data_IF_883028922599
#
_entry.id   IF_883028922599
#
_cell.length_a   1.000
_cell.length_b   1.000
_cell.length_c   1.000
_cell.angle_alpha   90.00
_cell.angle_beta   90.00
_cell.angle_gamma   90.00
#
_symmetry.space_group_name_H-M   'P 1'
#
loop_
_entity.id
_entity.type
_entity.pdbx_description
1 polymer ?
#
# COMPACT_ATOMS: atom_id res chain seq x y z
N UNK A 1 26.45 72.09 9.58
CA UNK A 1 26.96 71.87 8.21
C UNK A 1 26.65 71.06 6.94
N UNK A 2 26.19 71.64 6.02
CA UNK A 2 26.20 70.99 4.97
C UNK A 2 27.10 70.60 3.90
N UNK A 3 27.50 69.70 2.78
CA UNK A 3 28.40 69.35 2.45
C UNK A 3 29.47 68.64 2.37
N UNK A 4 30.09 67.47 0.91
CA UNK A 4 29.75 67.36 0.15
C UNK A 4 29.70 65.40 -0.09
N UNK A 5 29.49 65.14 -1.59
CA UNK A 5 29.60 63.61 -1.91
C UNK A 5 30.49 63.32 -2.43
N UNK A 6 30.79 62.15 -3.24
CA UNK A 6 31.43 61.05 -3.69
C UNK A 6 31.02 60.26 -4.60
N UNK A 7 30.63 59.83 -5.39
CA UNK A 7 29.70 59.19 -6.59
C UNK A 7 30.82 57.86 -6.44
N UNK A 8 29.81 56.65 -6.05
CA UNK A 8 30.25 55.15 -6.22
C UNK A 8 29.55 54.88 -7.50
N UNK A 9 29.72 53.86 -8.50
CA UNK A 9 29.40 53.65 -9.43
C UNK A 9 28.86 52.30 -9.13
N UNK A 10 27.31 51.90 -9.75
CA UNK A 10 26.81 50.97 -9.22
C UNK A 10 27.39 49.55 -10.24
N UNK A 11 27.73 48.32 -9.85
CA UNK A 11 27.71 47.00 -10.16
C UNK A 11 27.21 46.36 -9.33
N UNK A 12 26.14 45.30 -9.87
CA UNK A 12 25.06 44.78 -9.12
C UNK A 12 25.57 43.22 -8.96
N UNK A 13 25.52 42.54 -7.95
CA UNK A 13 25.04 41.58 -7.75
C UNK A 13 25.92 40.19 -8.45
N UNK A 14 25.16 39.07 -7.99
CA UNK A 14 25.66 38.31 -6.80
C UNK A 14 26.56 36.59 -6.45
N UNK A 15 26.25 36.77 -4.84
CA UNK A 15 27.16 35.15 -4.79
C UNK A 15 26.28 33.78 -5.64
N UNK A 16 27.29 32.92 -4.91
CA UNK A 16 26.87 31.25 -4.51
C UNK A 16 26.42 30.55 -5.69
N UNK A 17 26.16 29.59 -5.65
CA UNK A 17 27.66 28.14 -5.57
C UNK A 17 26.44 26.75 -5.89
N UNK A 18 27.15 25.90 -6.18
CA UNK A 18 27.42 24.42 -5.86
C UNK A 18 26.36 24.02 -6.91
N UNK A 19 26.32 22.43 -7.07
CA UNK A 19 26.06 21.72 -7.98
C UNK A 19 24.93 20.92 -7.46
N UNK A 20 23.96 20.53 -8.20
CA UNK A 20 22.80 19.16 -8.29
C UNK A 20 22.10 18.97 -9.22
N UNK A 21 22.70 18.09 -9.33
CA UNK A 21 22.08 17.35 -11.36
C UNK A 21 20.93 16.49 -10.20
N UNK A 22 19.67 16.89 -10.15
CA UNK A 22 18.58 15.72 -9.96
C UNK A 22 18.16 15.39 -11.09
N UNK A 23 18.19 14.58 -11.49
CA UNK A 23 17.58 13.20 -12.09
C UNK A 23 15.95 12.61 -11.57
N UNK A 24 15.06 13.54 -12.42
CA UNK A 24 13.65 13.38 -12.29
C UNK A 24 13.18 11.99 -12.36
N UNK A 25 13.50 11.41 -11.52
CA UNK A 25 12.67 9.74 -11.48
C UNK A 25 11.63 10.12 -11.58
N UNK A 26 10.56 10.44 -12.38
CA UNK A 26 9.01 10.35 -12.69
C UNK A 26 8.84 8.77 -12.19
N UNK A 27 8.49 8.59 -10.65
CA UNK A 27 8.19 7.34 -10.90
C UNK A 27 6.45 7.37 -10.59
N UNK A 28 5.62 7.09 -11.87
CA UNK A 28 4.16 7.28 -11.99
C UNK A 28 3.99 5.59 -11.10
N UNK A 29 3.46 5.78 -10.05
CA UNK A 29 2.93 4.55 -9.51
C UNK A 29 1.41 4.78 -10.22
N UNK A 30 1.02 3.87 -10.97
CA UNK A 30 -0.29 3.30 -11.47
C UNK A 30 -1.17 3.34 -10.28
N UNK A 31 -1.69 4.10 -9.81
CA UNK A 31 -3.15 3.87 -8.83
C UNK A 31 -4.17 3.33 -9.59
N UNK A 32 -3.90 1.43 -9.48
CA UNK A 32 -5.12 0.31 -9.67
C UNK A 32 -6.18 0.64 -8.87
N UNK A 33 -7.43 1.16 -9.57
CA UNK A 33 -8.74 0.87 -8.80
C UNK A 33 -9.21 -0.45 -7.79
N UNK A 34 -8.31 0.04 -6.97
CA UNK A 34 -8.58 -1.04 -5.84
C UNK A 34 -9.52 -1.85 -5.16
N UNK A 35 -10.88 -0.92 -5.98
CA UNK A 35 -12.35 -1.40 -5.62
C UNK A 35 -12.98 -2.69 -6.32
N UNK A 36 -12.59 -2.83 -7.66
CA UNK A 36 -13.48 -4.19 -8.52
C UNK A 36 -12.64 -5.36 -8.31
N UNK A 37 -12.93 -6.49 -7.19
CA UNK A 37 -12.69 -7.59 -7.63
C UNK A 37 -12.80 -8.65 -8.49
N UNK A 38 -11.66 -9.05 -9.36
CA UNK A 38 -12.36 -9.51 -10.56
C UNK A 38 -12.75 -11.16 -10.57
N UNK A 39 -13.73 -11.42 -11.12
CA UNK A 39 -14.67 -12.72 -11.09
C UNK A 39 -13.79 -13.84 -10.47
N UNK A 40 -13.94 -14.44 -9.12
CA UNK A 40 -13.47 -15.38 -8.69
C UNK A 40 -12.41 -14.94 -7.50
N UNK A 41 -12.30 -13.53 -7.16
CA UNK A 41 -11.37 -13.80 -6.10
C UNK A 41 -12.66 -13.48 -4.88
N UNK A 42 -11.70 -13.52 -3.55
CA UNK A 42 -12.94 -13.88 -1.93
C UNK A 42 -12.74 -12.46 -1.62
N UNK A 43 -13.22 -11.61 -1.41
CA UNK A 43 -13.07 -10.39 -0.16
C UNK A 43 -13.40 -11.04 0.87
N UNK A 44 -12.77 -10.16 1.63
CA UNK A 44 -12.38 -9.98 3.16
C UNK A 44 -12.46 -8.92 3.67
N UNK A 45 -13.53 -8.71 4.45
CA UNK A 45 -14.12 -7.77 5.11
C UNK A 45 -13.84 -7.95 6.85
N UNK A 46 -12.66 -7.00 6.97
CA UNK A 46 -12.62 -7.07 8.49
C UNK A 46 -12.97 -5.96 8.59
N UNK A 47 -13.15 -5.98 10.31
CA UNK A 47 -13.42 -5.16 11.64
C UNK A 47 -12.61 -5.17 12.98
N UNK A 48 -13.18 -4.70 13.79
CA UNK A 48 -12.48 -4.59 14.92
C UNK A 48 -12.75 -6.13 15.43
N UNK A 49 -14.12 -6.80 14.86
CA UNK A 49 -14.76 -8.17 16.18
C UNK A 49 -15.26 -9.09 15.10
N UNK A 50 -14.94 -8.47 13.68
CA UNK A 50 -15.42 -9.58 12.74
C UNK A 50 -14.50 -9.61 11.43
N UNK A 51 -14.77 -10.61 11.15
CA UNK A 51 -13.90 -10.97 9.49
C UNK A 51 -15.11 -11.62 8.29
N UNK A 52 -15.32 -11.26 7.45
CA UNK A 52 -16.52 -11.72 6.53
C UNK A 52 -15.88 -11.88 5.06
N UNK A 53 -15.75 -13.60 4.74
CA UNK A 53 -15.85 -13.71 3.65
C UNK A 53 -16.95 -13.49 2.69
N UNK A 54 -16.80 -13.35 1.14
CA UNK A 54 -17.63 -12.90 0.08
C UNK A 54 -17.82 -14.91 -0.20
N UNK A 55 -17.42 -15.63 -0.18
CA UNK A 55 -17.24 -17.16 -0.02
C UNK A 55 -16.83 -18.11 0.65
N UNK A 56 -17.25 -19.07 0.97
CA UNK A 56 -16.29 -19.95 1.77
C UNK A 56 -16.01 -21.19 0.82
N UNK A 57 -16.01 -21.00 -0.22
CA UNK A 57 -16.04 -22.74 -0.77
C UNK A 57 -15.24 -21.80 -2.59
N UNK A 58 -13.97 -22.35 -2.92
CA UNK A 58 -13.31 -22.48 -3.94
C UNK A 58 -13.17 -23.83 -4.40
N UNK A 59 -12.69 -23.73 -5.94
CA UNK A 59 -11.79 -24.50 -6.51
C UNK A 59 -10.69 -24.94 -5.59
N UNK A 60 -9.93 -26.13 -5.65
CA UNK A 60 -8.41 -26.24 -5.48
C UNK A 60 -7.70 -25.89 -6.40
N UNK A 61 -6.22 -24.95 -6.55
CA UNK A 61 -5.28 -24.43 -7.02
C UNK A 61 -5.45 -22.87 -6.66
N UNK A 62 -4.97 -21.95 -7.43
CA UNK A 62 -4.64 -20.25 -6.55
C UNK A 62 -6.10 -19.83 -6.40
N UNK A 63 -5.91 -19.31 -5.14
CA UNK A 63 -6.79 -18.80 -4.30
C UNK A 63 -6.82 -17.12 -4.33
N UNK A 64 -7.41 -16.50 -4.52
CA UNK A 64 -6.91 -14.95 -4.09
C UNK A 64 -7.88 -14.23 -3.12
N UNK A 65 -7.47 -13.81 -2.39
CA UNK A 65 -8.21 -12.76 -0.55
C UNK A 65 -8.19 -11.20 -0.80
N UNK A 66 -8.89 -10.81 -0.59
CA UNK A 66 -8.90 -9.52 -0.84
C UNK A 66 -9.12 -8.83 0.05
N UNK A 67 -8.18 -8.31 1.02
CA UNK A 67 -8.78 -7.89 2.25
C UNK A 67 -8.67 -6.43 2.74
N UNK A 68 -9.99 -6.00 3.14
CA UNK A 68 -10.47 -4.29 3.52
C UNK A 68 -10.50 -4.52 5.06
N UNK A 69 -9.65 -3.63 5.44
CA UNK A 69 -9.42 -3.34 6.94
C UNK A 69 -10.47 -1.78 7.12
N UNK A 70 -11.50 -2.72 7.49
CA UNK A 70 -12.84 -1.52 7.84
C UNK A 70 -12.64 -0.94 9.76
N UNK A 71 -11.86 -1.76 10.35
CA UNK A 71 -11.81 -1.46 12.03
C UNK A 71 -10.73 -0.23 11.76
N UNK A 72 -10.41 0.01 13.09
CA UNK A 72 -10.00 1.26 13.72
C UNK A 72 -8.40 0.34 14.35
N UNK A 73 -7.98 -0.79 13.93
CA UNK A 73 -7.06 -1.17 14.93
C UNK A 73 -5.94 -1.45 13.30
N UNK A 74 -4.89 -2.66 13.45
CA UNK A 74 -3.94 -2.56 12.48
C UNK A 74 -4.29 -4.42 12.69
N UNK A 75 -4.75 -5.20 11.23
CA UNK A 75 -5.11 -5.80 10.95
C UNK A 75 -4.06 -6.95 10.33
N UNK A 76 -4.51 -8.38 10.65
CA UNK A 76 -3.86 -9.19 9.47
C UNK A 76 -4.82 -10.27 9.33
N UNK A 77 -4.15 -10.90 8.06
CA UNK A 77 -5.21 -11.92 7.74
C UNK A 77 -4.12 -13.21 7.07
N UNK A 78 -4.84 -14.76 8.08
CA UNK A 78 -3.33 -16.14 7.58
C UNK A 78 -4.43 -16.93 6.88
N UNK A 79 -4.01 -17.76 6.06
CA UNK A 79 -4.57 -18.69 5.98
C UNK A 79 -4.21 -19.93 6.44
N UNK A 80 -4.98 -20.91 7.28
CA UNK A 80 -4.29 -22.36 7.26
C UNK A 80 -4.98 -23.48 6.73
N UNK A 81 -4.07 -24.12 6.83
CA UNK A 81 -4.46 -25.60 6.02
C UNK A 81 -4.46 -26.55 7.08
N UNK A 82 -4.44 -28.01 6.99
CA UNK A 82 -4.32 -29.07 7.54
C UNK A 82 -2.94 -28.95 8.83
N UNK A 83 -3.60 -28.93 10.01
CA UNK A 83 -2.48 -28.65 11.10
C UNK A 83 -1.86 -27.69 10.88
N UNK A 84 -2.42 -26.48 11.39
CA UNK A 84 -2.66 -24.94 11.64
C UNK A 84 -1.53 -24.85 10.58
N UNK A 85 -1.04 -25.59 9.61
CA UNK A 85 -0.18 -25.05 8.40
C UNK A 85 -0.16 -23.46 7.81
N UNK A 86 0.42 -22.76 8.06
CA UNK A 86 0.00 -20.97 7.45
C UNK A 86 0.67 -21.52 6.05
N UNK A 87 -0.62 -21.30 5.21
CA UNK A 87 -0.82 -21.43 3.39
C UNK A 87 0.04 -20.05 2.96
N UNK A 88 -0.15 -18.57 3.47
CA UNK A 88 0.15 -16.89 3.58
C UNK A 88 -0.67 -16.59 4.27
N UNK A 89 -0.36 -15.49 4.46
CA UNK A 89 -0.96 -14.12 5.09
C UNK A 89 -0.47 -12.92 4.71
N UNK A 90 -1.17 -11.47 5.24
CA UNK A 90 -0.78 -10.61 4.93
C UNK A 90 -1.17 -9.56 6.43
N UNK A 91 0.49 -9.16 6.58
CA UNK A 91 -0.05 -8.12 7.71
C UNK A 91 0.20 -6.67 7.68
N UNK A 92 0.09 -6.41 9.04
CA UNK A 92 0.56 -4.67 8.94
C UNK A 92 -0.80 -4.20 7.96
N UNK A 93 -2.26 -4.88 7.69
CA UNK A 93 -3.10 -4.07 7.71
C UNK A 93 -3.70 -2.68 7.95
N UNK A 94 -3.14 -1.66 7.71
CA UNK A 94 -3.92 -0.70 8.76
C UNK A 94 -5.11 -0.37 8.43
N UNK A 95 -5.99 0.63 9.10
CA UNK A 95 -7.35 0.85 9.23
C UNK A 95 -7.59 1.57 7.81
N UNK A 96 -8.95 1.33 6.88
CA UNK A 96 -8.81 1.99 5.49
C UNK A 96 -8.34 1.07 4.36
N UNK A 97 -7.12 0.43 4.96
CA UNK A 97 -6.45 -0.09 4.06
C UNK A 97 -6.88 -1.47 3.24
N UNK A 98 -6.54 -1.44 1.85
CA UNK A 98 -6.81 -2.95 1.33
C UNK A 98 -5.52 -3.56 0.55
N UNK A 99 -5.43 -4.78 0.37
CA UNK A 99 -4.45 -5.70 0.62
C UNK A 99 -4.84 -7.08 -0.27
N UNK A 100 -4.04 -7.42 -0.93
CA UNK A 100 -4.56 -9.01 -1.62
C UNK A 100 -3.80 -9.72 -0.85
N UNK A 101 -4.10 -11.15 -0.78
CA UNK A 101 -3.07 -12.37 -0.76
C UNK A 101 -3.68 -13.46 -1.61
N UNK A 102 -2.70 -13.61 -2.43
CA UNK A 102 -2.53 -14.70 -3.08
C UNK A 102 -1.95 -15.86 -2.53
N UNK A 103 -2.71 -17.37 -2.53
CA UNK A 103 -2.29 -18.57 -1.78
C UNK A 103 -2.64 -19.85 -3.05
N UNK A 104 -1.67 -20.48 -2.81
CA UNK A 104 -1.66 -21.92 -3.79
C UNK A 104 -2.80 -23.16 -2.85
N UNK A 105 -3.82 -23.47 -3.11
CA UNK A 105 -4.45 -24.55 -1.65
C UNK A 105 -4.56 -25.85 -2.89
N UNK A 106 -3.47 -26.69 -2.83
CA UNK A 106 -3.51 -27.40 -3.90
C UNK A 106 -4.47 -28.79 -3.03
N UNK A 107 -4.59 -28.71 -2.30
CA UNK A 107 -5.90 -30.15 -1.94
C UNK A 107 -7.07 -29.60 -1.31
N UNK A 108 -8.44 -30.62 -1.58
CA UNK A 108 -9.04 -30.54 -1.09
C UNK A 108 -9.33 -30.62 0.08
N UNK A 109 -10.36 -29.63 1.19
CA UNK A 109 -10.24 -29.82 2.64
C UNK A 109 -11.24 -28.17 3.47
N UNK A 110 -11.12 -28.00 4.35
CA UNK A 110 -10.89 -27.03 5.29
C UNK A 110 -10.10 -26.35 5.16
N UNK A 111 -9.90 -24.60 5.10
CA UNK A 111 -9.05 -24.04 5.33
C UNK A 111 -9.64 -23.23 6.35
N UNK A 112 -8.61 -22.29 7.35
CA UNK A 112 -9.19 -21.27 8.39
C UNK A 112 -8.38 -20.17 7.47
#
# INVERSE_FOLDING_TARGET
MKLAALNVKTGVAASAALLAGLTAVSACTSKSDENKSASGEITVTASDDACKLSATSAKTGTSTFVVTNNGTKVTEFYVYGPGDKVMGEIENVSPGLQRKLIVQLPEAGTYK
#
